data_IF_602225756413
#
_entry.id   IF_602225756413
#
_cell.length_a   1.000
_cell.length_b   1.000
_cell.length_c   1.000
_cell.angle_alpha   90.00
_cell.angle_beta   90.00
_cell.angle_gamma   90.00
#
_symmetry.space_group_name_H-M   'P 1'
#
loop_
_entity.id
_entity.type
_entity.pdbx_description
1 polymer ?
#
# COMPACT_ATOMS: atom_id res chain seq x y z
N UNK A 1 12.76 0.33 2.87
CA UNK A 1 13.28 -0.31 4.08
C UNK A 1 13.04 0.30 5.45
N UNK A 2 12.59 -0.12 6.34
CA UNK A 2 12.33 0.64 7.82
C UNK A 2 13.75 -0.66 8.40
N UNK A 3 14.81 0.95 8.67
CA UNK A 3 15.86 0.11 9.26
C UNK A 3 16.31 0.43 10.43
N UNK A 4 15.25 1.14 11.34
CA UNK A 4 15.14 1.33 12.81
C UNK A 4 13.63 1.29 13.21
N UNK A 5 13.41 1.58 14.54
CA UNK A 5 12.25 1.37 15.02
C UNK A 5 11.55 2.82 14.93
N UNK A 6 10.35 2.36 14.13
CA UNK A 6 9.35 3.86 13.91
C UNK A 6 7.36 3.91 14.56
N UNK A 7 7.65 4.74 14.81
CA UNK A 7 5.69 4.77 15.29
C UNK A 7 5.19 5.01 14.47
N UNK A 8 4.64 4.17 13.65
CA UNK A 8 3.32 4.45 12.48
C UNK A 8 2.42 4.86 12.62
N UNK A 9 2.17 4.81 14.27
CA UNK A 9 0.93 6.23 14.52
C UNK A 9 -0.50 5.48 15.46
N UNK A 10 -0.92 4.24 14.58
CA UNK A 10 -2.34 3.60 14.80
C UNK A 10 -1.86 3.30 16.32
N UNK A 11 -3.11 3.40 16.99
CA UNK A 11 -4.27 4.03 16.72
C UNK A 11 -4.64 5.42 16.96
N UNK A 12 -3.56 6.00 17.45
CA UNK A 12 -3.43 7.17 17.32
C UNK A 12 -4.03 8.51 16.54
N UNK A 13 -2.64 8.27 15.25
CA UNK A 13 -3.15 9.00 14.06
C UNK A 13 -2.67 8.53 13.13
N UNK A 14 -2.92 8.33 11.75
CA UNK A 14 -2.68 7.39 10.33
C UNK A 14 -2.15 8.46 9.40
N UNK A 15 -1.66 7.45 8.17
CA UNK A 15 -1.29 8.14 6.94
C UNK A 15 -0.16 9.47 7.38
N UNK A 16 -0.60 10.43 6.37
CA UNK A 16 0.59 11.71 7.39
C UNK A 16 0.62 12.31 8.69
N UNK A 17 0.46 11.72 9.80
CA UNK A 17 -0.03 12.17 11.06
C UNK A 17 -1.46 13.14 11.32
N UNK A 18 -2.49 12.05 10.57
CA UNK A 18 -4.10 13.03 10.84
C UNK A 18 -4.25 11.89 12.05
N UNK A 19 -4.67 12.68 12.97
CA UNK A 19 -5.14 12.53 14.67
C UNK A 19 -6.68 11.84 14.60
N UNK A 20 -6.61 10.24 15.17
CA UNK A 20 -8.19 10.11 15.63
C UNK A 20 -8.70 11.06 17.05
N UNK A 21 -9.86 11.12 16.91
CA UNK A 21 -10.27 11.57 18.46
C UNK A 21 -9.83 10.61 19.48
N UNK A 22 -9.34 11.00 20.58
CA UNK A 22 -9.44 9.84 21.48
C UNK A 22 -11.08 9.28 22.35
N UNK A 23 -11.25 8.42 22.56
CA UNK A 23 -12.39 7.41 23.10
C UNK A 23 -12.79 7.51 24.46
N UNK A 24 -13.70 8.35 24.63
CA UNK A 24 -14.39 8.58 25.97
C UNK A 24 -15.31 7.43 26.50
N UNK A 25 -14.82 6.94 27.92
CA UNK A 25 -15.35 5.61 28.35
C UNK A 25 -16.07 5.89 29.35
N UNK A 26 -17.48 5.81 29.86
CA UNK A 26 -18.43 4.79 29.64
C UNK A 26 -18.55 5.06 28.16
N UNK A 27 -18.92 6.47 27.63
CA UNK A 27 -19.95 6.67 26.55
C UNK A 27 -19.14 6.95 24.74
N UNK A 28 -18.60 6.29 24.19
CA UNK A 28 -17.74 6.21 23.11
C UNK A 28 -18.57 7.27 22.11
N UNK A 29 -19.91 7.42 22.14
CA UNK A 29 -20.19 8.47 21.22
C UNK A 29 -20.04 10.08 21.52
N UNK A 30 -19.11 10.34 22.47
CA UNK A 30 -18.68 11.41 22.67
C UNK A 30 -17.00 11.56 22.70
N UNK A 31 -16.37 11.74 21.87
CA UNK A 31 -15.12 11.23 21.50
C UNK A 31 -14.33 12.66 22.41
N UNK A 32 -13.39 12.53 23.00
CA UNK A 32 -12.77 13.63 23.79
C UNK A 32 -11.94 14.39 22.48
N UNK A 33 -10.58 15.24 22.94
CA UNK A 33 -9.91 15.44 21.91
C UNK A 33 -8.92 15.02 20.62
N UNK A 34 -8.25 15.76 19.93
CA UNK A 34 -7.24 15.17 18.96
C UNK A 34 -6.59 14.40 19.85
N UNK A 35 -5.73 13.15 19.42
CA UNK A 35 -4.48 12.80 20.11
C UNK A 35 -3.30 13.70 19.38
N UNK A 36 -2.44 13.89 20.24
CA UNK A 36 -0.87 14.58 19.96
C UNK A 36 -0.08 13.63 19.27
N UNK A 37 0.07 13.87 18.10
CA UNK A 37 0.69 12.66 17.06
C UNK A 37 2.10 13.02 16.94
N UNK A 38 3.08 13.97 17.76
CA UNK A 38 3.90 14.39 18.49
C UNK A 38 4.69 13.73 19.81
N UNK A 39 3.57 14.06 20.70
CA UNK A 39 3.45 13.11 21.87
C UNK A 39 2.02 12.31 21.98
N UNK A 40 1.98 10.99 21.39
CA UNK A 40 1.21 9.92 21.89
C UNK A 40 1.19 9.55 23.17
N UNK A 41 0.21 8.94 23.38
CA UNK A 41 0.30 8.32 25.28
C UNK A 41 -0.68 6.78 24.82
N UNK A 42 0.08 6.05 25.58
CA UNK A 42 -1.19 5.04 25.59
C UNK A 42 -1.19 4.55 27.53
N UNK A 43 -2.54 4.98 27.20
CA UNK A 43 -3.29 4.91 28.76
C UNK A 43 -4.36 4.20 28.66
N UNK A 44 -4.05 3.12 27.61
CA UNK A 44 -4.72 2.02 28.28
C UNK A 44 -4.45 1.56 29.86
N UNK A 45 -5.55 0.70 30.22
CA UNK A 45 -5.24 0.37 31.38
C UNK A 45 -4.60 -1.07 31.93
N UNK A 46 -4.49 -1.36 30.67
CA UNK A 46 -3.83 -2.53 30.31
C UNK A 46 -2.50 -2.85 29.72
N UNK A 47 -1.75 -1.44 29.86
CA UNK A 47 -0.49 -1.18 29.20
C UNK A 47 0.37 -1.97 30.42
N UNK A 48 1.89 -2.43 29.75
CA UNK A 48 2.35 -3.06 30.54
C UNK A 48 3.79 -2.26 30.23
N UNK A 49 3.70 -1.34 28.76
CA UNK A 49 4.34 -1.25 28.20
C UNK A 49 4.94 0.03 27.97
N UNK A 50 5.34 1.32 27.32
CA UNK A 50 5.35 2.62 27.44
C UNK A 50 4.24 3.55 27.71
N UNK A 51 4.08 4.24 28.18
CA UNK A 51 2.88 5.42 28.59
C UNK A 51 3.93 6.65 27.51
N UNK A 52 4.43 7.22 27.51
CA UNK A 52 4.88 7.91 26.48
C UNK A 52 5.64 7.39 25.40
N UNK A 53 4.62 7.53 23.66
CA UNK A 53 4.98 6.97 23.06
C UNK A 53 5.95 7.80 22.08
N UNK A 54 7.01 7.45 21.52
CA UNK A 54 8.39 8.31 20.44
C UNK A 54 6.90 8.70 19.28
N UNK A 55 7.54 9.80 18.57
CA UNK A 55 6.51 10.87 17.64
C UNK A 55 6.19 9.73 16.34
N UNK A 56 4.91 10.09 16.42
CA UNK A 56 4.44 9.12 15.12
C UNK A 56 5.22 10.23 13.43
N UNK A 57 5.64 8.35 12.94
CA UNK A 57 5.85 8.56 11.33
C UNK A 57 5.21 8.43 10.38
N UNK A 58 5.29 9.28 9.36
CA UNK A 58 4.67 8.93 8.46
C UNK A 58 4.26 7.66 7.73
N UNK A 59 3.11 6.76 7.02
CA UNK A 59 3.27 5.91 6.47
C UNK A 59 3.75 6.35 4.99
N UNK A 60 4.19 5.24 4.27
CA UNK A 60 4.28 4.73 2.90
C UNK A 60 3.25 4.99 1.96
N UNK A 61 2.05 4.26 3.03
CA UNK A 61 1.12 4.20 1.75
C UNK A 61 -0.14 4.15 2.99
N UNK A 62 -1.09 4.90 2.59
CA UNK A 62 -2.72 4.69 3.21
C UNK A 62 -3.59 4.97 2.38
N UNK A 63 -4.92 4.43 2.85
CA UNK A 63 -6.91 4.68 1.54
C UNK A 63 -7.27 4.53 2.83
N UNK A 64 -8.45 5.25 1.93
CA UNK A 64 -10.25 5.00 2.08
C UNK A 64 -10.69 4.62 0.89
N UNK A 65 -11.78 4.16 1.26
CA UNK A 65 -12.69 3.95 0.23
C UNK A 65 -12.85 5.08 -1.29
N UNK A 66 -12.74 6.03 -0.90
CA UNK A 66 -12.52 7.23 -1.50
C UNK A 66 -11.14 7.54 -2.29
N UNK A 67 -10.51 6.48 -2.19
CA UNK A 67 -8.92 6.88 -2.61
C UNK A 67 -7.60 7.00 -1.45
N UNK A 68 -6.22 6.54 -2.10
CA UNK A 68 -5.64 6.45 -1.32
C UNK A 68 -4.52 7.93 -1.34
N UNK A 69 -3.42 7.43 0.05
CA UNK A 69 -3.53 8.95 0.51
C UNK A 69 -4.42 10.22 0.45
N UNK A 70 -5.37 10.26 1.08
CA UNK A 70 -6.12 11.18 1.25
C UNK A 70 -5.80 12.09 2.38
N UNK A 71 -5.72 13.29 2.27
CA UNK A 71 -5.13 14.77 2.70
C UNK A 71 -6.02 15.91 2.82
N UNK A 72 -5.99 16.51 3.62
CA UNK A 72 -7.45 17.42 3.96
C UNK A 72 -6.11 18.88 4.32
N UNK A 73 -6.55 20.37 4.33
CA UNK A 73 -6.34 21.14 5.05
C UNK A 73 -6.56 20.74 6.26
N UNK A 74 -5.48 21.86 6.94
CA UNK A 74 -5.22 21.78 8.32
C UNK A 74 -5.62 23.17 9.39
N UNK A 75 -6.39 23.25 10.21
CA UNK A 75 -6.41 24.32 10.89
C UNK A 75 -5.26 24.63 11.80
N UNK A 76 -5.03 26.02 12.32
CA UNK A 76 -3.94 26.62 13.14
C UNK A 76 -3.28 25.66 14.23
N UNK A 77 -3.92 24.27 14.62
CA UNK A 77 -3.43 23.33 15.91
C UNK A 77 -2.80 21.96 14.84
N UNK A 78 -2.92 22.36 13.29
CA UNK A 78 -2.35 20.94 12.52
C UNK A 78 -3.50 19.92 12.59
N UNK A 79 -4.43 20.00 12.74
CA UNK A 79 -6.12 18.89 12.78
C UNK A 79 -6.48 19.02 11.18
N UNK A 80 -6.63 17.70 10.65
CA UNK A 80 -6.83 17.95 9.34
C UNK A 80 -8.19 17.84 9.47
N UNK A 81 -9.01 18.86 8.19
CA UNK A 81 -10.93 19.51 8.60
C UNK A 81 -10.96 18.25 8.43
N UNK A 82 -11.13 16.62 7.99
CA UNK A 82 -11.66 15.94 7.42
C UNK A 82 -13.12 15.48 6.73
N UNK A 83 -13.11 17.51 6.03
CA UNK A 83 -14.45 17.02 5.09
C UNK A 83 -14.11 16.73 3.85
N UNK A 84 -15.10 15.60 3.05
CA UNK A 84 -14.28 14.82 2.08
C UNK A 84 -14.30 16.00 0.72
N UNK A 85 -14.85 16.68 0.62
CA UNK A 85 -14.84 17.86 -0.58
C UNK A 85 -14.04 18.88 -0.70
N UNK A 86 -13.22 18.74 0.60
CA UNK A 86 -11.54 19.22 0.57
C UNK A 86 -10.58 18.63 0.51
N UNK A 87 -10.72 17.34 0.34
CA UNK A 87 -9.85 15.99 0.31
C UNK A 87 -8.92 15.73 -0.88
N UNK A 88 -7.75 15.58 -0.92
CA UNK A 88 -7.02 15.82 -1.67
C UNK A 88 -6.30 14.25 -1.30
N UNK A 89 -6.59 13.66 -2.75
CA UNK A 89 -6.15 12.08 -2.85
C UNK A 89 -4.64 11.83 -3.87
N UNK A 90 -3.75 11.64 -2.83
CA UNK A 90 -2.06 11.73 -2.79
C UNK A 90 -1.80 10.72 -3.94
N UNK A 91 -2.37 9.25 -4.37
CA UNK A 91 -2.05 8.16 -4.74
C UNK A 91 -4.13 7.90 -5.26
N UNK A 92 -3.97 8.11 -6.34
CA UNK A 92 -5.31 8.09 -6.97
C UNK A 92 -5.44 6.96 -7.83
N UNK A 93 -4.17 6.28 -8.05
CA UNK A 93 -4.40 4.98 -8.42
C UNK A 93 -5.40 3.76 -7.36
N UNK A 94 -4.95 4.17 -6.14
CA UNK A 94 -5.17 3.50 -4.84
C UNK A 94 -6.35 3.79 -4.67
N UNK A 95 -7.80 3.05 -5.12
CA UNK A 95 -9.32 2.89 -4.60
C UNK A 95 -9.50 2.11 -4.68
N UNK A 96 -11.01 2.08 -4.36
CA UNK A 96 -11.93 0.19 -3.91
C UNK A 96 -11.07 -0.78 -3.02
N UNK A 97 -11.32 -1.80 -4.00
CA UNK A 97 -11.09 -3.05 -2.99
C UNK A 97 -12.26 -3.11 -1.74
N UNK A 98 -11.57 -3.91 -1.12
CA UNK A 98 -12.07 -4.26 0.59
C UNK A 98 -11.56 -3.47 1.69
N UNK A 99 -10.96 -2.55 1.24
CA UNK A 99 -10.06 -2.04 2.51
C UNK A 99 -9.03 -3.37 3.42
N UNK A 100 -8.50 -4.13 2.77
CA UNK A 100 -7.44 -5.23 3.43
C UNK A 100 -6.04 -5.23 2.26
N UNK A 101 -5.64 -4.20 2.87
CA UNK A 101 -4.15 -4.44 2.40
C UNK A 101 -3.58 -5.50 1.73
N UNK A 102 -3.12 -6.01 0.45
CA UNK A 102 -2.30 -7.19 0.41
C UNK A 102 -0.61 -6.80 0.16
N UNK A 103 0.54 -6.68 0.78
CA UNK A 103 1.61 -6.35 0.50
C UNK A 103 2.14 -7.70 0.07
N UNK A 104 3.39 -7.33 -0.77
CA UNK A 104 4.21 -8.45 -1.50
C UNK A 104 6.01 -7.85 -2.00
N UNK A 105 5.71 -8.70 -2.53
CA UNK A 105 7.03 -8.80 -3.14
C UNK A 105 7.71 -7.55 -3.74
N UNK A 106 8.98 -7.04 -3.31
CA UNK A 106 9.98 -6.67 -4.01
C UNK A 106 10.28 -7.32 -5.39
N UNK A 107 10.19 -6.83 -6.50
CA UNK A 107 10.73 -7.67 -7.54
C UNK A 107 12.60 -7.48 -7.92
N UNK A 108 13.49 -8.36 -7.96
CA UNK A 108 14.98 -8.41 -7.93
C UNK A 108 15.27 -8.92 -9.31
N UNK A 109 15.63 -8.08 -10.02
CA UNK A 109 16.11 -8.82 -11.40
C UNK A 109 17.60 -9.12 -11.20
N UNK A 110 18.07 -10.43 -12.18
CA UNK A 110 19.12 -11.32 -11.91
C UNK A 110 19.69 -11.21 -13.16
N UNK A 111 20.68 -10.69 -13.49
CA UNK A 111 21.16 -10.53 -15.10
C UNK A 111 21.81 -11.91 -15.23
N UNK A 112 22.14 -12.24 -14.54
CA UNK A 112 22.78 -14.06 -14.83
C UNK A 112 21.87 -15.04 -14.64
N UNK A 113 21.10 -15.07 -13.92
CA UNK A 113 19.59 -16.24 -14.21
C UNK A 113 19.75 -16.78 -15.84
N UNK A 114 19.72 -17.69 -16.19
CA UNK A 114 19.07 -18.19 -16.96
C UNK A 114 17.74 -18.25 -17.40
N UNK A 115 16.76 -18.02 -16.48
CA UNK A 115 15.24 -17.99 -16.64
C UNK A 115 14.83 -17.55 -17.39
N UNK A 116 14.15 -18.63 -18.08
CA UNK A 116 13.29 -17.85 -19.78
C UNK A 116 11.93 -17.11 -19.13
N UNK A 117 11.60 -17.49 -17.50
CA UNK A 117 10.23 -16.60 -17.32
C UNK A 117 10.88 -15.75 -16.11
N UNK A 118 11.85 -15.21 -15.77
CA UNK A 118 12.25 -14.24 -14.89
C UNK A 118 12.05 -12.42 -16.12
N UNK A 119 11.67 -11.84 -15.11
CA UNK A 119 10.39 -10.45 -15.77
C UNK A 119 11.59 -9.72 -15.99
N UNK A 120 11.38 -8.88 -16.92
CA UNK A 120 12.58 -7.83 -16.98
C UNK A 120 13.09 -6.90 -16.24
N UNK A 121 14.28 -6.20 -16.38
CA UNK A 121 15.04 -5.65 -15.49
C UNK A 121 13.96 -4.26 -15.23
N UNK A 122 13.71 -3.82 -16.63
CA UNK A 122 11.98 -2.66 -16.03
C UNK A 122 11.38 -2.90 -14.53
N UNK A 123 11.15 -4.07 -14.00
CA UNK A 123 10.69 -4.52 -12.60
C UNK A 123 11.31 -4.35 -11.56
N UNK A 124 12.63 -3.93 -11.90
CA UNK A 124 13.79 -4.42 -10.57
C UNK A 124 12.93 -3.28 -9.39
N UNK A 125 13.37 -3.34 -8.69
CA UNK A 125 13.45 -2.34 -7.15
C UNK A 125 11.71 -2.71 -7.42
N UNK A 126 11.00 -2.59 -7.78
CA UNK A 126 9.36 -2.22 -8.03
C UNK A 126 8.68 -3.20 -7.04
N UNK A 127 8.02 -2.84 -5.98
CA UNK A 127 7.33 -3.22 -4.79
C UNK A 127 5.91 -3.60 -5.35
N UNK A 128 5.55 -4.46 -4.82
CA UNK A 128 4.41 -5.41 -5.64
C UNK A 128 3.47 -5.08 -4.20
N UNK A 129 2.20 -3.89 -4.68
CA UNK A 129 0.83 -3.76 -3.44
C UNK A 129 0.07 -4.40 -4.25
N UNK A 130 -1.43 -4.60 -3.48
CA UNK A 130 -3.10 -4.61 -3.71
C UNK A 130 -4.01 -5.03 -2.73
N UNK A 131 -4.79 -5.22 -2.66
CA UNK A 131 -6.17 -5.26 -2.21
C UNK A 131 -6.56 -6.81 -2.30
N UNK A 132 -7.35 -6.88 -1.04
CA UNK A 132 -7.96 -8.68 -1.15
C UNK A 132 -8.98 -8.67 -2.10
N UNK A 133 -10.23 -8.04 -2.18
CA UNK A 133 -11.05 -8.76 -2.50
C UNK A 133 -11.62 -7.59 -4.04
N UNK A 134 -12.38 -8.55 -4.53
CA UNK A 134 -12.84 -8.69 -6.32
C UNK A 134 -13.62 -7.99 -6.95
N UNK A 135 -14.00 -6.18 -6.24
CA UNK A 135 -14.25 -5.42 -6.89
C UNK A 135 -12.96 -4.70 -7.76
N UNK A 136 -13.24 -3.48 -7.10
CA UNK A 136 -12.12 -2.77 -8.37
C UNK A 136 -10.90 -2.60 -7.60
N UNK A 137 -9.92 -4.04 -7.67
CA UNK A 137 -8.91 -3.94 -6.96
C UNK A 137 -7.41 -3.29 -7.17
N UNK A 138 -7.04 -2.47 -6.49
CA UNK A 138 -5.88 -1.93 -6.68
C UNK A 138 -4.70 -3.41 -6.87
N UNK A 139 -3.91 -3.31 -7.91
CA UNK A 139 -3.16 -4.29 -7.71
C UNK A 139 -1.89 -3.07 -8.79
N UNK A 140 -0.71 -2.54 -8.60
CA UNK A 140 0.21 -2.15 -8.69
C UNK A 140 1.32 -2.56 -7.89
N UNK A 141 2.73 -2.23 -9.15
CA UNK A 141 4.02 -2.52 -8.98
C UNK A 141 4.23 -0.56 -9.00
N UNK A 142 4.73 -0.69 -7.24
CA UNK A 142 4.85 1.16 -7.01
C UNK A 142 7.12 0.76 -6.63
N UNK A 143 7.28 2.23 -6.80
CA UNK A 143 8.37 2.31 -7.01
C UNK A 143 8.88 3.24 -5.65
N UNK A 144 9.61 3.24 -4.83
CA UNK A 144 9.87 4.30 -3.90
C UNK A 144 11.11 4.94 -4.11
N UNK A 145 10.94 5.77 -3.40
CA UNK A 145 12.27 6.67 -3.10
C UNK A 145 13.40 6.60 -2.17
N UNK A 146 14.43 5.51 -2.12
CA UNK A 146 15.18 5.58 -1.16
C UNK A 146 15.67 6.32 -0.25
N UNK A 147 15.38 7.72 -0.81
CA UNK A 147 15.83 8.84 0.13
C UNK A 147 14.55 8.58 1.51
N UNK A 148 13.60 8.93 0.88
CA UNK A 148 12.44 9.12 1.83
C UNK A 148 11.32 7.58 2.15
N UNK A 149 11.67 6.90 1.44
CA UNK A 149 10.83 5.56 2.76
C UNK A 149 11.15 5.07 3.63
N UNK A 150 11.92 5.72 4.27
CA UNK A 150 12.35 5.02 5.63
C UNK A 150 11.10 6.28 6.82
N UNK A 151 11.26 7.46 6.41
CA UNK A 151 10.59 8.34 7.16
C UNK A 151 8.82 8.36 6.49
N UNK A 152 8.28 7.74 5.57
CA UNK A 152 6.78 7.69 5.26
C UNK A 152 7.19 8.38 3.35
N UNK A 153 8.08 8.55 3.14
CA UNK A 153 8.19 9.01 1.66
C UNK A 153 6.90 8.47 0.30
N UNK A 154 6.22 8.69 0.31
CA UNK A 154 5.08 8.47 -1.00
C UNK A 154 6.05 7.58 -2.39
N UNK A 155 5.50 6.71 -2.45
CA UNK A 155 6.00 6.23 -4.06
C UNK A 155 5.88 6.88 -5.16
N UNK A 156 6.94 7.15 -5.81
CA UNK A 156 7.00 8.06 -6.91
C UNK A 156 7.31 7.80 -7.70
N UNK A 157 7.28 6.68 -8.18
CA UNK A 157 5.81 5.92 -9.30
C UNK A 157 5.04 4.72 -9.24
N UNK A 158 4.19 4.23 -9.48
CA UNK A 158 3.27 3.42 -9.60
C UNK A 158 2.75 2.86 -10.79
N UNK A 159 2.73 1.28 -11.07
CA UNK A 159 2.43 0.99 -12.49
C UNK A 159 1.07 -0.21 -12.45
N UNK A 160 0.00 -0.60 -13.20
CA UNK A 160 -0.94 -1.11 -12.98
C UNK A 160 -0.99 -2.56 -13.75
N UNK A 161 -1.04 -3.62 -12.47
CA UNK A 161 -0.68 -5.16 -12.85
C UNK A 161 -2.22 -5.73 -13.50
N UNK A 162 -2.88 -4.91 -13.56
CA UNK A 162 -3.96 -5.45 -13.93
C UNK A 162 -4.04 -6.24 -15.39
N UNK A 163 -3.35 -5.94 -16.43
CA UNK A 163 -3.03 -6.28 -17.48
C UNK A 163 -2.35 -7.39 -17.06
N UNK A 164 -1.35 -7.42 -16.53
CA UNK A 164 -0.72 -9.21 -16.30
C UNK A 164 -0.55 -10.30 -14.94
N UNK A 165 -1.64 -9.69 -14.17
CA UNK A 165 -2.38 -10.39 -13.10
C UNK A 165 -3.32 -10.19 -12.99
N UNK A 166 -3.67 -11.08 -13.55
CA UNK A 166 -5.65 -10.62 -14.33
C UNK A 166 -6.89 -10.55 -12.76
N UNK A 167 -7.68 -10.03 -12.79
CA UNK A 167 -8.84 -9.70 -12.03
C UNK A 167 -9.81 -10.86 -12.33
N UNK A 168 -10.74 -11.03 -11.49
CA UNK A 168 -12.08 -11.12 -11.57
C UNK A 168 -12.60 -12.69 -11.43
N UNK A 169 -13.74 -13.36 -12.46
CA UNK A 169 -13.69 -14.09 -12.50
C UNK A 169 -13.48 -15.52 -13.13
N UNK A 170 -12.87 -15.14 -13.90
CA UNK A 170 -11.86 -16.08 -14.73
C UNK A 170 -10.34 -15.67 -14.55
N UNK A 171 -9.85 -14.90 -13.52
CA UNK A 171 -8.81 -14.19 -13.16
C UNK A 171 -8.59 -14.43 -11.68
N UNK A 172 -7.68 -14.02 -11.12
CA UNK A 172 -7.94 -13.77 -9.57
C UNK A 172 -8.65 -13.12 -8.58
N UNK A 173 -8.99 -13.65 -7.84
CA UNK A 173 -10.39 -12.92 -7.11
C UNK A 173 -10.24 -12.43 -5.82
N UNK A 174 -9.60 -13.46 -4.81
CA UNK A 174 -9.15 -12.59 -3.83
C UNK A 174 -8.06 -13.27 -3.59
N UNK A 175 -6.79 -11.82 -3.61
CA UNK A 175 -5.55 -11.80 -3.54
C UNK A 175 -5.18 -12.02 -2.34
N UNK A 176 -4.57 -13.25 -1.86
CA UNK A 176 -3.96 -13.82 -0.88
C UNK A 176 -2.55 -13.03 -0.49
N UNK A 177 -2.00 -13.33 -1.46
CA UNK A 177 0.11 -13.01 -1.42
C UNK A 177 0.29 -13.49 -2.36
N UNK A 178 2.06 -13.42 -2.57
CA UNK A 178 2.14 -13.38 -3.90
C UNK A 178 3.91 -13.31 -3.47
N UNK A 179 4.67 -13.78 -4.34
CA UNK A 179 6.31 -14.23 -4.16
C UNK A 179 6.60 -14.60 -5.18
N UNK A 180 7.39 -14.15 -5.83
CA UNK A 180 8.46 -14.64 -7.03
C UNK A 180 9.29 -16.19 -6.72
N UNK A 181 9.01 -16.62 -7.41
CA UNK A 181 9.86 -18.41 -7.64
C UNK A 181 11.29 -18.22 -7.69
N UNK A 182 11.87 -19.06 -7.49
CA UNK A 182 13.40 -19.27 -7.73
C UNK A 182 13.26 -19.82 -9.59
N UNK A 183 12.35 -19.92 -10.06
CA UNK A 183 11.95 -19.92 -12.02
C UNK A 183 11.90 -18.37 -12.58
N UNK A 184 11.96 -17.35 -11.55
CA UNK A 184 11.49 -16.10 -11.41
C UNK A 184 10.26 -15.46 -12.25
N UNK A 185 9.17 -16.49 -12.20
CA UNK A 185 8.04 -16.16 -12.28
C UNK A 185 7.28 -15.72 -11.14
N UNK A 186 6.33 -14.88 -11.15
CA UNK A 186 5.52 -14.47 -10.09
C UNK A 186 4.18 -15.19 -9.74
N UNK A 187 4.08 -16.06 -8.38
CA UNK A 187 2.80 -16.75 -7.72
C UNK A 187 2.22 -15.84 -7.58
N UNK A 188 0.75 -16.14 -7.48
CA UNK A 188 0.17 -15.36 -6.74
C UNK A 188 -1.16 -16.50 -6.10
N UNK A 189 -1.60 -16.14 -4.67
CA UNK A 189 -2.26 -17.17 -4.05
C UNK A 189 -3.40 -16.12 -4.28
N UNK A 190 -4.53 -16.96 -4.46
CA UNK A 190 -5.87 -16.78 -4.91
C UNK A 190 -6.83 -17.32 -3.86
N UNK A 191 -7.60 -16.89 -3.06
CA UNK A 191 -8.57 -17.32 -1.56
C UNK A 191 -10.10 -17.38 -2.28
N UNK A 192 -10.18 -17.19 -3.91
CA UNK A 192 -11.41 -17.59 -4.38
C UNK A 192 -12.64 -17.27 -3.96
N UNK A 193 -13.39 -17.45 -3.48
CA UNK A 193 -14.42 -16.80 -3.14
C UNK A 193 -14.84 -17.01 -1.94
N UNK A 194 -15.01 -16.11 -0.78
CA UNK A 194 -15.40 -15.76 0.61
C UNK A 194 -14.52 -15.74 1.15
N UNK A 195 -14.94 -15.34 2.75
CA UNK A 195 -13.72 -14.99 3.45
C UNK A 195 -13.98 -15.94 4.70
N UNK A 196 -12.82 -16.76 5.37
CA UNK A 196 -12.31 -18.01 5.97
C UNK A 196 -12.66 -19.34 5.46
N UNK A 197 -13.18 -19.37 4.05
CA UNK A 197 -13.47 -20.30 3.65
C UNK A 197 -12.49 -21.10 1.99
N UNK A 198 -12.81 -21.84 1.92
CA UNK A 198 -11.92 -22.66 1.00
C UNK A 198 -13.00 -23.02 -0.23
N UNK A 199 -13.12 -22.74 -1.25
CA UNK A 199 -13.69 -23.20 -2.81
C UNK A 199 -12.62 -23.87 -3.73
N UNK A 200 -14.42 -24.27 -4.84
CA UNK A 200 -13.64 -24.84 -6.01
C UNK A 200 -12.78 -23.75 -6.78
N UNK A 201 -12.68 -22.54 -6.84
CA UNK A 201 -11.72 -21.13 -7.04
C UNK A 201 -10.57 -20.91 -6.30
N UNK A 202 -10.39 -21.36 -5.21
CA UNK A 202 -8.79 -21.70 -4.47
C UNK A 202 -7.97 -21.67 -5.56
N UNK A 203 -6.41 -21.23 -5.49
CA UNK A 203 -5.84 -21.34 -6.84
C UNK A 203 -4.53 -21.05 -6.73
N UNK A 204 -3.54 -21.52 -6.85
CA UNK A 204 -1.85 -21.32 -7.10
C UNK A 204 -1.91 -20.50 -8.47
N UNK A 205 -1.84 -19.24 -8.47
CA UNK A 205 -1.44 -19.03 -10.08
C UNK A 205 0.17 -18.44 -10.73
N UNK A 206 0.54 -19.20 -11.52
CA UNK A 206 1.52 -18.65 -11.96
C UNK A 206 1.54 -17.75 -13.07
N UNK A 207 2.27 -16.78 -12.25
CA UNK A 207 2.24 -15.48 -13.73
C UNK A 207 3.90 -15.41 -14.37
N UNK A 208 3.78 -15.43 -15.86
CA UNK A 208 4.81 -15.18 -16.74
C UNK A 208 4.51 -13.78 -17.30
N UNK A 209 5.69 -13.29 -17.31
CA UNK A 209 5.73 -11.77 -17.92
C UNK A 209 5.88 -12.45 -19.70
N UNK A 210 5.05 -12.07 -20.49
CA UNK A 210 5.22 -11.78 -22.11
C UNK A 210 5.64 -10.68 -22.71
N UNK A 211 5.45 -9.67 -21.88
CA UNK A 211 5.52 -8.09 -22.52
C UNK A 211 6.80 -7.48 -23.21
N UNK A 212 6.60 -6.87 -24.09
CA UNK A 212 8.21 -6.07 -24.67
C UNK A 212 8.83 -5.15 -23.82
N UNK A 213 9.50 -4.78 -23.43
CA UNK A 213 10.34 -3.31 -23.30
C UNK A 213 9.63 -2.31 -22.94
N UNK A 214 10.05 -1.22 -22.19
CA UNK A 214 8.92 0.40 -21.87
C UNK A 214 8.79 0.46 -22.88
N UNK A 215 7.61 0.84 -22.95
CA UNK A 215 6.97 1.69 -24.30
C UNK A 215 6.67 3.13 -23.97
N UNK A 216 7.11 4.32 -24.54
CA UNK A 216 8.16 4.65 -25.50
C UNK A 216 9.23 4.23 -24.75
N UNK A 217 10.43 3.49 -25.88
CA UNK A 217 11.36 3.22 -25.10
C UNK A 217 12.11 4.49 -24.99
N UNK A 218 13.19 4.66 -24.28
CA UNK A 218 13.90 5.86 -23.71
C UNK A 218 14.46 6.66 -24.58
N UNK A 219 14.63 5.52 -25.82
CA UNK A 219 15.62 6.43 -27.33
C UNK A 219 14.20 6.96 -28.46
N UNK A 220 12.76 6.99 -27.62
CA UNK A 220 11.54 7.00 -28.86
C UNK A 220 10.70 8.29 -27.67
N UNK A 221 11.54 8.65 -26.51
CA UNK A 221 10.78 9.68 -25.76
C UNK A 221 11.28 11.27 -26.67
N UNK A 222 10.68 11.97 -27.52
CA UNK A 222 10.94 13.42 -27.77
C UNK A 222 11.73 13.96 -26.24
N UNK A 223 12.90 14.36 -26.97
CA UNK A 223 13.63 15.56 -26.32
C UNK A 223 12.92 16.88 -26.50
N UNK A 224 13.03 17.36 -25.60
CA UNK A 224 12.27 18.90 -25.71
C UNK A 224 13.24 19.58 -26.25
N UNK A 225 13.29 20.20 -27.37
CA UNK A 225 14.22 20.84 -27.97
C UNK A 225 14.39 22.28 -27.24
N UNK A 226 15.79 22.44 -26.98
CA UNK A 226 16.15 23.51 -26.07
C UNK A 226 16.13 24.81 -26.93
#
# INVERSE_FOLDING_TARGET
>A
VITEASNRGWPYCMGNKQPYRDRNLPDPSKPLGWYDCDHPKNESPNNDGLVNLPPVTGNNIWYSPQGGGPDYPRDENGVPSYQQDEATYRLPWLKGGGQAAMNGPVYRYDADSTSDTKWPAYWDGKWFVGDFYDADQPRNAVLMDPKTQGDGGLPVHSESLKKIVPVGNDGIKNLMGWKFGPDGALYVLDYGRGFFTSDSKSALWRVTYEGGGPTPAANQLARGSE
#
